data_IF_239299893263
#
_entry.id   IF_239299893263
#
_cell.length_a   1.000
_cell.length_b   1.000
_cell.length_c   1.000
_cell.angle_alpha   90.00
_cell.angle_beta   90.00
_cell.angle_gamma   90.00
#
_symmetry.space_group_name_H-M   'P 1'
#
loop_
_entity.id
_entity.type
_entity.pdbx_description
1 polymer ?
#
# COMPACT_ATOMS: atom_id res chain seq x y z
N UNK A 1 -10.25 -17.20 15.03
CA UNK A 1 -11.05 -16.87 13.92
C UNK A 1 -11.20 -15.86 14.19
N UNK A 2 -11.17 -14.74 13.80
CA UNK A 2 -12.38 -12.99 13.68
C UNK A 2 -12.55 -13.51 12.31
N UNK A 3 -14.26 -13.74 12.23
CA UNK A 3 -15.03 -13.80 10.94
C UNK A 3 -14.59 -12.09 9.69
N UNK A 4 -14.33 -12.67 8.97
CA UNK A 4 -14.26 -11.35 8.73
C UNK A 4 -15.78 -10.96 8.15
N UNK A 5 -16.39 -9.67 8.66
CA UNK A 5 -17.89 -9.72 7.95
C UNK A 5 -18.28 -9.70 6.51
N UNK A 6 -19.34 -9.76 5.77
CA UNK A 6 -18.67 -10.03 4.98
C UNK A 6 -18.77 -8.83 4.10
N UNK A 7 -17.87 -8.32 3.52
CA UNK A 7 -18.01 -7.18 2.56
C UNK A 7 -19.12 -7.12 1.50
N UNK A 8 -20.20 -6.38 1.74
CA UNK A 8 -21.02 -6.00 0.50
C UNK A 8 -20.32 -5.53 -0.74
N UNK A 9 -20.20 -6.30 -1.75
CA UNK A 9 -19.33 -5.83 -2.68
C UNK A 9 -19.70 -4.68 -3.58
N UNK A 10 -20.51 -3.82 -3.34
CA UNK A 10 -21.32 -2.75 -3.74
C UNK A 10 -21.09 -1.62 -2.95
N UNK A 11 -20.37 -1.92 -1.98
CA UNK A 11 -20.17 -0.27 -0.69
C UNK A 11 -18.38 -0.41 -0.69
N UNK A 12 -18.53 0.76 -0.82
CA UNK A 12 -16.67 1.16 -0.77
C UNK A 12 -16.28 0.70 0.90
N UNK A 13 -15.55 -0.04 0.78
CA UNK A 13 -14.16 -0.44 1.54
C UNK A 13 -13.89 0.79 2.53
N UNK A 14 -13.08 1.87 1.63
CA UNK A 14 -12.74 2.90 2.28
C UNK A 14 -13.46 4.44 1.49
N UNK A 15 -13.52 5.15 1.87
CA UNK A 15 -14.05 6.67 1.42
C UNK A 15 -13.12 7.46 2.54
N UNK A 16 -12.63 8.51 1.57
CA UNK A 16 -12.26 9.89 1.53
C UNK A 16 -13.16 11.19 1.30
N UNK A 17 -13.69 12.03 1.85
CA UNK A 17 -14.58 12.90 1.37
C UNK A 17 -14.26 14.41 2.27
N UNK A 18 -14.06 14.98 1.36
CA UNK A 18 -13.59 16.93 1.43
C UNK A 18 -12.65 17.14 2.15
N UNK A 19 -11.12 15.97 1.87
CA UNK A 19 -10.26 16.18 2.92
C UNK A 19 -9.06 16.87 2.59
N UNK A 20 -9.27 17.85 2.97
CA UNK A 20 -7.81 19.31 3.34
C UNK A 20 -6.54 18.56 4.14
N UNK A 21 -4.96 18.30 3.36
CA UNK A 21 -4.29 17.93 4.56
C UNK A 21 -3.21 18.95 4.06
N UNK A 22 -2.57 19.93 5.31
CA UNK A 22 -1.27 20.70 5.43
C UNK A 22 -0.40 20.30 6.35
N UNK A 23 1.18 20.53 5.99
CA UNK A 23 1.90 19.84 6.92
C UNK A 23 3.11 21.72 6.77
N UNK A 24 3.06 21.96 7.73
CA UNK A 24 3.93 23.48 7.87
C UNK A 24 2.62 24.22 6.72
N UNK A 25 3.98 24.59 5.86
CA UNK A 25 3.27 26.08 4.87
C UNK A 25 2.69 25.11 3.73
N UNK A 26 2.67 23.75 3.18
CA UNK A 26 2.64 22.91 2.09
C UNK A 26 1.29 22.39 2.08
N UNK A 27 0.43 22.63 1.40
CA UNK A 27 -0.84 21.94 1.01
C UNK A 27 -0.84 20.76 0.05
N UNK A 28 -1.02 19.50 0.68
CA UNK A 28 -0.48 18.51 0.36
C UNK A 28 -1.93 17.70 -0.62
N UNK A 29 -3.50 18.23 -0.24
CA UNK A 29 -4.33 18.13 -0.72
C UNK A 29 -5.75 18.68 -0.56
N UNK A 30 -6.51 18.96 -1.34
CA UNK A 30 -7.56 20.09 -1.32
C UNK A 30 -8.73 19.14 -1.43
N UNK A 31 -9.87 19.43 -0.99
CA UNK A 31 -11.10 18.82 -1.07
C UNK A 31 -10.69 17.56 -1.68
N UNK A 32 -9.95 16.86 -1.22
CA UNK A 32 -9.71 14.83 -1.40
C UNK A 32 -11.13 14.49 -1.78
N UNK A 33 -11.59 13.91 -2.23
CA UNK A 33 -12.24 12.94 -2.66
C UNK A 33 -12.28 11.56 -3.11
N UNK A 34 -12.56 10.52 -2.99
CA UNK A 34 -11.90 9.27 -3.46
C UNK A 34 -12.52 7.93 -2.62
N UNK A 35 -12.97 6.86 -3.24
CA UNK A 35 -13.37 5.62 -2.61
C UNK A 35 -12.64 4.39 -3.18
N UNK A 36 -12.28 3.77 -2.39
CA UNK A 36 -11.67 2.33 -2.94
C UNK A 36 -12.95 1.45 -2.50
N UNK A 37 -12.76 0.08 -3.77
CA UNK A 37 -13.66 -1.09 -3.33
C UNK A 37 -12.62 -2.29 -3.01
N UNK A 38 -13.55 -3.28 -2.57
CA UNK A 38 -12.93 -4.08 -1.80
C UNK A 38 -12.92 -4.93 -3.38
N UNK A 39 -11.07 -5.58 -3.03
CA UNK A 39 -10.42 -6.20 -4.31
C UNK A 39 -9.61 -5.23 -5.13
N UNK A 40 -10.20 -3.49 -4.91
CA UNK A 40 -9.41 -2.56 -5.94
C UNK A 40 -7.34 -2.35 -5.23
N UNK A 41 -6.76 -1.98 -5.92
CA UNK A 41 -5.11 -1.84 -6.14
C UNK A 41 -5.80 -0.27 -6.92
N UNK A 42 -5.23 0.70 -5.68
CA UNK A 42 -4.65 2.26 -6.27
C UNK A 42 -3.24 2.42 -6.16
N UNK A 43 -2.71 3.02 -6.93
CA UNK A 43 -1.34 3.68 -7.06
C UNK A 43 -1.65 5.02 -6.47
N UNK A 44 -0.87 5.86 -5.39
CA UNK A 44 -0.07 7.14 -5.50
C UNK A 44 0.77 7.29 -6.57
N UNK A 45 0.87 8.47 -7.12
CA UNK A 45 1.65 9.04 -8.26
C UNK A 45 1.70 10.04 -7.92
N UNK A 46 3.25 10.60 -8.00
CA UNK A 46 3.49 12.45 -8.23
C UNK A 46 5.14 12.69 -7.90
N UNK A 47 5.42 13.38 -7.84
CA UNK A 47 6.76 14.06 -7.73
C UNK A 47 6.96 13.75 -6.41
N UNK A 48 8.73 13.80 -5.92
CA UNK A 48 9.41 13.70 -4.53
C UNK A 48 8.80 14.77 -3.88
N UNK A 49 8.91 14.70 -2.80
CA UNK A 49 8.49 15.93 -2.10
C UNK A 49 6.51 16.18 -2.03
N UNK A 50 6.22 16.21 -2.90
CA UNK A 50 4.75 16.22 -2.98
C UNK A 50 3.62 16.34 -1.76
N UNK A 51 4.02 15.23 -1.07
CA UNK A 51 3.63 14.78 0.17
C UNK A 51 3.06 13.73 0.14
N UNK A 52 2.98 12.58 -0.85
CA UNK A 52 2.59 11.30 -1.29
C UNK A 52 2.47 10.44 0.19
N UNK A 53 3.84 10.29 0.55
CA UNK A 53 4.09 9.24 1.99
C UNK A 53 3.03 10.32 3.45
N UNK A 54 2.97 11.51 3.48
CA UNK A 54 2.66 11.79 4.35
C UNK A 54 0.90 12.34 4.02
N UNK A 55 0.14 11.94 2.81
CA UNK A 55 -0.68 11.63 2.76
C UNK A 55 -1.34 10.47 3.02
N UNK A 56 -0.83 9.45 2.35
CA UNK A 56 -0.96 7.77 2.65
C UNK A 56 -0.86 7.48 4.04
N UNK A 57 -0.31 8.02 5.21
CA UNK A 57 0.14 7.92 6.55
C UNK A 57 -1.34 8.51 7.10
N UNK A 58 -1.86 9.98 6.47
CA UNK A 58 -3.03 10.27 6.99
C UNK A 58 -4.05 9.04 6.82
N UNK A 59 -3.93 9.19 5.26
CA UNK A 59 -5.06 8.08 4.83
C UNK A 59 -5.47 6.64 5.78
N UNK A 60 -3.78 6.57 6.03
CA UNK A 60 -3.90 5.09 7.46
C UNK A 60 -4.67 5.63 8.42
N UNK A 61 -4.81 7.00 8.82
CA UNK A 61 -4.93 7.12 10.17
C UNK A 61 -4.17 7.31 10.77
N UNK A 62 -2.68 7.64 10.77
CA UNK A 62 -1.07 7.88 11.43
C UNK A 62 -1.31 9.65 11.05
N UNK A 63 -1.62 10.56 11.76
CA UNK A 63 -2.02 11.73 11.60
C UNK A 63 -0.22 12.65 11.37
N UNK A 64 -0.07 13.51 10.03
CA UNK A 64 0.77 14.04 9.98
C UNK A 64 0.84 15.78 9.42
N UNK A 65 0.91 16.66 10.32
CA UNK A 65 0.22 17.40 10.52
C UNK A 65 -1.53 18.17 10.42
N UNK A 66 -2.27 18.85 9.66
CA UNK A 66 -3.43 19.55 9.43
C UNK A 66 -4.68 18.81 9.16
N UNK A 67 -5.21 18.18 9.34
CA UNK A 67 -6.04 17.37 8.40
C UNK A 67 -7.37 17.64 8.82
N UNK A 68 -8.58 18.32 7.65
CA UNK A 68 -9.80 18.34 7.85
C UNK A 68 -10.72 16.91 6.82
N UNK A 69 -11.98 17.15 7.24
CA UNK A 69 -12.97 16.46 6.32
C UNK A 69 -12.88 14.52 6.92
N UNK A 70 -13.98 13.75 6.10
CA UNK A 70 -14.01 12.55 6.45
C UNK A 70 -13.23 11.28 6.12
N UNK A 71 -12.72 10.60 6.76
CA UNK A 71 -12.30 9.69 6.14
C UNK A 71 -13.07 8.27 7.14
N UNK A 72 -13.62 7.20 5.88
CA UNK A 72 -14.17 5.99 6.29
C UNK A 72 -13.19 4.77 6.20
N UNK A 73 -13.15 3.82 7.29
CA UNK A 73 -12.96 2.64 6.95
C UNK A 73 -14.25 1.75 7.19
N UNK A 74 -14.78 0.55 6.34
CA UNK A 74 -15.94 0.42 6.44
C UNK A 74 -16.95 1.65 6.16
N UNK A 75 -17.96 1.73 7.32
CA UNK A 75 -19.05 2.53 7.74
C UNK A 75 -19.09 3.24 9.04
N UNK A 76 -17.04 3.55 9.89
CA UNK A 76 -16.51 3.90 11.00
C UNK A 76 -15.57 4.99 10.47
N UNK A 77 -15.22 6.02 11.05
CA UNK A 77 -14.13 6.74 11.10
C UNK A 77 -12.79 6.07 12.09
N UNK A 78 -11.79 6.50 12.09
CA UNK A 78 -10.85 5.71 12.74
C UNK A 78 -10.89 5.54 14.39
N UNK A 79 -11.75 7.13 15.02
CA UNK A 79 -11.65 7.20 16.41
C UNK A 79 -13.22 6.16 16.74
N UNK A 80 -14.04 5.98 16.02
CA UNK A 80 -15.19 5.37 16.02
C UNK A 80 -14.63 3.80 15.98
N UNK A 81 -13.46 2.88 15.40
CA UNK A 81 -13.26 2.06 15.42
C UNK A 81 -12.50 1.93 16.49
N UNK A 82 -11.35 3.04 17.17
CA UNK A 82 -10.57 2.84 18.30
C UNK A 82 -9.10 1.73 17.91
N UNK A 83 -7.99 2.27 18.21
CA UNK A 83 -6.44 2.05 17.35
C UNK A 83 -6.12 0.76 17.48
N UNK A 84 -6.75 -0.64 17.89
CA UNK A 84 -6.44 -1.79 17.73
C UNK A 84 -7.51 -2.42 16.88
N UNK A 85 -8.83 -2.16 17.05
CA UNK A 85 -9.75 -2.46 16.14
C UNK A 85 -9.03 -2.39 14.52
N UNK A 86 -9.52 -0.89 14.07
CA UNK A 86 -8.35 -0.16 12.83
C UNK A 86 -7.38 -0.87 13.05
N UNK A 87 -6.71 -1.19 13.70
CA UNK A 87 -5.29 -1.98 13.06
C UNK A 87 -5.19 -3.47 12.80
N UNK A 88 -6.67 -4.25 13.17
CA UNK A 88 -6.91 -5.47 12.80
C UNK A 88 -7.41 -4.97 11.10
N UNK A 89 -8.02 -4.10 10.63
CA UNK A 89 -8.43 -3.89 9.38
C UNK A 89 -7.34 -3.46 8.14
N UNK A 90 -6.87 -2.30 8.74
CA UNK A 90 -5.71 -1.61 7.66
C UNK A 90 -4.31 -2.23 8.12
N UNK A 91 -3.60 -2.17 7.26
CA UNK A 91 -2.04 -2.52 7.37
C UNK A 91 -1.08 -1.05 6.94
N UNK A 92 -0.15 -1.24 7.52
CA UNK A 92 0.84 -0.28 7.35
C UNK A 92 2.18 -0.47 6.86
N UNK A 93 2.45 -0.34 5.70
CA UNK A 93 4.20 -1.07 5.66
C UNK A 93 4.38 0.72 5.29
N UNK A 94 5.37 1.23 6.03
CA UNK A 94 6.58 2.45 6.28
C UNK A 94 8.05 2.30 5.13
N UNK A 95 7.90 3.73 4.39
CA UNK A 95 9.15 3.82 3.46
C UNK A 95 10.30 3.07 3.53
N UNK A 96 10.74 3.55 5.46
CA UNK A 96 11.47 2.75 6.06
C UNK A 96 11.46 1.82 7.29
N UNK A 97 12.11 0.73 7.32
CA UNK A 97 12.16 -0.22 8.48
C UNK A 97 13.28 0.65 8.56
N UNK A 98 12.89 0.87 10.32
CA UNK A 98 14.17 1.14 11.31
C UNK A 98 14.43 -0.11 12.64
N UNK A 99 15.02 -1.60 12.01
CA UNK A 99 15.03 -2.60 13.12
C UNK A 99 16.01 -1.80 14.00
N UNK A 100 16.07 -1.57 15.55
CA UNK A 100 16.87 -0.93 16.44
C UNK A 100 17.48 -2.00 17.01
N UNK A 101 16.57 -3.52 17.09
CA UNK A 101 17.27 -4.82 18.13
C UNK A 101 17.27 -6.23 17.20
N UNK A 102 18.44 -6.61 17.73
CA UNK A 102 18.63 -8.17 16.92
C UNK A 102 17.25 -8.71 17.35
N UNK A 103 16.61 -9.39 16.39
CA UNK A 103 15.38 -10.32 16.27
C UNK A 103 16.09 -11.44 14.91
N UNK A 104 14.95 -12.58 15.56
CA UNK A 104 15.10 -13.49 13.91
C UNK A 104 14.20 -12.63 13.18
N UNK A 105 14.24 -13.30 11.34
CA UNK A 105 13.65 -12.82 10.95
C UNK A 105 11.74 -13.08 10.60
N UNK A 106 11.86 -14.55 11.31
CA UNK A 106 10.48 -15.36 11.50
C UNK A 106 9.99 -14.20 12.94
N UNK A 107 10.80 -13.77 13.98
CA UNK A 107 9.64 -13.03 15.32
C UNK A 107 9.61 -11.70 14.52
N UNK A 108 10.51 -10.82 13.76
CA UNK A 108 9.76 -9.60 13.29
C UNK A 108 8.73 -10.16 12.57
N UNK A 109 8.25 -10.92 11.84
CA UNK A 109 7.45 -11.62 10.91
C UNK A 109 6.19 -11.55 11.76
N UNK A 110 6.43 -12.43 12.74
CA UNK A 110 4.98 -12.71 13.71
C UNK A 110 4.61 -11.74 14.24
N UNK A 111 4.93 -10.70 14.38
CA UNK A 111 5.09 -9.34 15.49
C UNK A 111 3.74 -8.44 14.61
N UNK A 112 3.37 -8.40 13.09
CA UNK A 112 2.45 -8.73 12.22
C UNK A 112 0.93 -8.70 12.84
N UNK A 113 0.97 -10.00 14.02
CA UNK A 113 0.07 -10.56 14.62
C UNK A 113 -0.17 -9.47 15.81
N UNK A 114 0.96 -8.94 16.21
CA UNK A 114 0.13 -7.48 17.49
C UNK A 114 -1.47 -7.31 17.78
N UNK A 115 -1.49 -6.60 16.43
CA UNK A 115 -3.64 -6.05 16.38
C UNK A 115 -4.28 -7.29 17.04
N UNK A 116 -4.15 -8.71 16.78
CA UNK A 116 -4.85 -9.88 17.14
C UNK A 116 -4.74 -10.13 18.00
N UNK A 117 -3.81 -9.66 18.63
CA UNK A 117 -3.70 -10.39 20.37
C UNK A 117 -3.78 -9.74 21.50
N UNK A 118 -4.30 -10.69 22.48
CA UNK A 118 -4.63 -9.75 23.50
C UNK A 118 -3.97 -9.61 24.53
N UNK A 119 -3.97 -8.36 25.75
CA UNK A 119 -2.69 -7.65 26.25
C UNK A 119 -1.96 -9.19 26.65
N UNK A 120 -2.65 -10.34 27.03
CA UNK A 120 -2.10 -11.25 28.04
C UNK A 120 -2.09 -12.70 27.44
N UNK A 121 -1.51 -12.40 25.92
CA UNK A 121 -1.80 -13.90 25.04
C UNK A 121 -0.81 -13.71 24.16
N UNK A 122 0.05 -15.26 24.09
CA UNK A 122 1.43 -14.80 23.15
C UNK A 122 1.24 -15.41 21.76
N UNK A 123 1.63 -15.35 21.26
CA UNK A 123 1.53 -15.85 19.51
C UNK A 123 1.38 -17.29 19.49
N UNK A 124 0.13 -17.84 18.94
CA UNK A 124 -0.08 -19.43 18.89
C UNK A 124 0.52 -19.97 17.37
N UNK A 125 1.15 -21.57 17.68
CA UNK A 125 1.13 -22.10 16.51
C UNK A 125 0.40 -21.63 15.20
N UNK A 126 -0.24 -21.45 14.91
CA UNK A 126 -1.31 -20.89 14.01
C UNK A 126 -0.94 -19.41 13.35
N UNK A 127 -0.35 -18.56 14.39
CA UNK A 127 0.68 -17.04 14.12
C UNK A 127 1.85 -17.61 13.57
N UNK A 128 2.66 -18.54 14.14
CA UNK A 128 4.02 -18.78 13.60
C UNK A 128 3.23 -19.11 11.69
N UNK A 129 2.30 -19.90 11.81
CA UNK A 129 1.98 -21.13 10.62
C UNK A 129 2.10 -20.19 9.16
N UNK A 130 1.05 -19.01 9.75
CA UNK A 130 0.76 -17.54 9.09
C UNK A 130 1.95 -16.85 8.52
N UNK A 131 2.87 -16.82 9.25
CA UNK A 131 4.30 -15.83 9.50
C UNK A 131 5.08 -16.61 8.08
N UNK A 132 5.14 -18.18 8.59
CA UNK A 132 6.14 -19.09 7.72
C UNK A 132 5.25 -18.77 6.30
N UNK A 133 4.06 -18.89 5.46
CA UNK A 133 3.56 -18.58 5.07
C UNK A 133 3.83 -17.71 4.77
N UNK A 134 4.03 -16.72 5.09
CA UNK A 134 4.07 -14.86 4.56
C UNK A 134 5.77 -14.51 4.37
N UNK A 135 6.37 -15.63 5.07
CA UNK A 135 7.73 -15.57 4.66
C UNK A 135 8.03 -16.25 3.01
N UNK A 136 7.58 -17.77 3.00
CA UNK A 136 7.15 -17.97 2.08
C UNK A 136 6.74 -17.52 0.54
N UNK A 137 5.34 -16.90 0.67
CA UNK A 137 5.16 -15.70 -0.23
C UNK A 137 6.01 -14.75 -0.65
N UNK A 138 7.37 -14.01 -0.41
CA UNK A 138 7.68 -13.59 -0.63
C UNK A 138 9.77 -13.98 -0.42
N UNK A 139 9.62 -15.44 -0.48
CA UNK A 139 10.95 -16.33 -1.09
C UNK A 139 11.94 -15.87 0.00
N UNK A 140 11.59 -15.59 1.32
CA UNK A 140 12.09 -15.05 2.56
C UNK A 140 12.22 -16.54 3.60
N UNK A 141 11.46 -17.89 3.32
CA UNK A 141 11.28 -18.88 4.32
C UNK A 141 12.62 -19.49 5.07
N UNK A 142 13.63 -19.46 3.86
CA UNK A 142 15.13 -19.92 3.93
C UNK A 142 16.19 -19.25 5.19
N UNK A 143 15.30 -17.96 5.33
CA UNK A 143 16.00 -16.62 6.17
C UNK A 143 15.60 -16.52 7.98
N UNK A 144 14.11 -17.81 8.12
CA UNK A 144 13.02 -17.60 9.33
C UNK A 144 14.27 -17.28 10.19
N UNK A 145 15.73 -18.22 10.69
CA UNK A 145 16.37 -17.58 11.70
C UNK A 145 17.52 -17.04 11.69
N UNK A 146 17.57 -16.18 10.67
CA UNK A 146 18.33 -15.09 10.65
C UNK A 146 18.64 -14.11 11.49
N UNK A 147 19.22 -13.51 11.83
CA UNK A 147 19.27 -11.81 12.51
C UNK A 147 18.62 -11.28 11.10
N UNK A 148 17.62 -9.88 11.94
CA UNK A 148 17.03 -9.34 10.62
C UNK A 148 18.17 -8.12 10.88
N UNK A 149 19.10 -7.71 11.61
CA UNK A 149 19.95 -6.64 10.83
C UNK A 149 21.17 -7.12 10.22
N UNK A 150 21.29 -8.31 10.16
CA UNK A 150 22.11 -8.59 8.64
C UNK A 150 22.19 -8.58 7.15
N UNK A 151 20.61 -8.87 7.23
CA UNK A 151 19.51 -8.57 5.92
C UNK A 151 20.31 -7.38 4.70
N UNK A 152 20.07 -7.49 3.86
CA UNK A 152 20.00 -6.59 2.57
C UNK A 152 19.00 -5.77 2.64
N UNK A 153 19.52 -4.45 2.29
CA UNK A 153 18.04 -3.61 1.86
C UNK A 153 16.75 -4.26 1.26
N UNK A 154 17.04 -5.03 0.05
CA UNK A 154 15.87 -5.91 -0.59
C UNK A 154 15.44 -6.96 0.26
N UNK A 155 16.34 -7.66 1.15
CA UNK A 155 15.84 -8.77 1.81
C UNK A 155 15.24 -7.82 3.25
N UNK A 156 15.55 -6.78 3.85
CA UNK A 156 14.93 -6.58 4.80
C UNK A 156 13.14 -5.95 4.13
N UNK A 157 13.26 -5.62 2.91
CA UNK A 157 11.58 -4.80 2.13
C UNK A 157 10.91 -6.19 2.06
N UNK A 158 11.55 -7.21 1.41
CA UNK A 158 10.99 -8.31 1.47
C UNK A 158 9.84 -8.81 3.05
N UNK A 159 11.09 -8.88 4.18
CA UNK A 159 10.89 -8.77 4.94
C UNK A 159 9.46 -8.32 6.21
N UNK A 160 9.28 -6.49 5.56
CA UNK A 160 8.31 -5.95 6.02
C UNK A 160 6.88 -6.25 4.96
N UNK A 161 7.39 -6.71 3.79
CA UNK A 161 6.09 -7.32 3.46
C UNK A 161 5.83 -8.14 3.87
N UNK A 162 6.57 -9.60 4.19
CA UNK A 162 5.71 -10.85 5.06
C UNK A 162 5.29 -10.15 6.05
N UNK A 163 5.84 -9.53 6.94
CA UNK A 163 5.11 -9.15 8.37
C UNK A 163 3.88 -7.88 8.02
N UNK A 164 3.34 -7.64 7.17
CA UNK A 164 2.15 -6.66 6.22
C UNK A 164 1.71 -7.85 6.12
N UNK A 165 1.68 -8.73 5.18
CA UNK A 165 0.93 -9.91 5.04
C UNK A 165 0.21 -10.67 6.05
N UNK A 166 1.57 -11.36 7.16
CA UNK A 166 1.13 -11.77 8.43
C UNK A 166 0.13 -11.03 9.40
N UNK A 167 0.30 -10.06 9.19
CA UNK A 167 -1.02 -8.91 9.77
C UNK A 167 -2.55 -9.45 8.96
N UNK A 168 -2.87 -9.73 7.94
CA UNK A 168 -3.60 -10.24 7.06
C UNK A 168 -4.91 -9.20 7.16
N UNK A 169 -4.53 -7.83 6.91
CA UNK A 169 -5.63 -6.31 7.09
C UNK A 169 -6.54 -6.69 5.99
N UNK A 170 -7.64 -6.04 5.88
CA UNK A 170 -8.68 -6.00 4.59
C UNK A 170 -8.06 -4.57 3.47
N UNK A 171 -7.60 -3.28 3.83
CA UNK A 171 -6.69 -2.70 3.47
C UNK A 171 -5.44 -2.38 3.83
N UNK A 172 -4.80 -2.62 2.15
CA UNK A 172 -2.82 -2.28 2.93
C UNK A 172 -2.74 -0.86 2.31
N UNK A 173 -2.20 -0.16 3.27
CA UNK A 173 -1.12 1.23 3.18
C UNK A 173 0.14 0.73 2.89
N UNK A 174 0.60 1.08 1.26
CA UNK A 174 1.93 0.76 1.59
C UNK A 174 3.05 1.67 1.07
N UNK A 175 3.59 2.43 1.50
CA UNK A 175 4.74 3.35 1.24
C UNK A 175 5.86 2.85 0.48
N UNK A 176 6.01 3.10 -0.71
CA UNK A 176 6.88 2.72 -1.66
C UNK A 176 7.40 1.21 -1.46
N UNK A 177 6.52 0.71 -1.42
CA UNK A 177 6.78 -1.06 -1.12
C UNK A 177 7.87 -1.96 -2.07
N UNK A 178 8.29 -1.41 -3.36
CA UNK A 178 8.75 -1.65 -4.31
C UNK A 178 10.79 -1.27 -4.41
N UNK A 179 10.75 -0.24 -3.24
CA UNK A 179 11.99 0.29 -2.58
C UNK A 179 12.84 -0.46 -2.64
N UNK A 180 14.32 -0.63 -2.96
CA UNK A 180 15.62 -1.77 -3.08
C UNK A 180 15.34 -3.08 -3.83
N UNK A 181 14.55 -3.23 -4.10
CA UNK A 181 14.19 -4.68 -4.87
C UNK A 181 14.29 -4.69 -6.42
N UNK A 182 14.99 -5.10 -6.88
CA UNK A 182 15.44 -5.70 -8.40
C UNK A 182 13.92 -6.33 -8.89
N UNK A 183 13.95 -5.97 -10.30
CA UNK A 183 12.92 -6.14 -11.64
C UNK A 183 11.92 -7.14 -10.83
N UNK A 184 12.57 -8.52 -10.77
CA UNK A 184 11.44 -9.94 -10.39
C UNK A 184 11.15 -9.61 -9.16
N UNK A 185 11.78 -9.15 -7.83
CA UNK A 185 10.84 -8.91 -6.97
C UNK A 185 9.86 -8.08 -6.46
N UNK A 186 10.36 -6.82 -7.27
CA UNK A 186 9.26 -6.12 -7.49
C UNK A 186 7.94 -6.61 -8.71
N UNK A 187 8.17 -7.22 -9.34
CA UNK A 187 7.14 -8.16 -9.92
C UNK A 187 6.34 -8.65 -9.23
N UNK A 188 7.17 -10.29 -8.17
CA UNK A 188 6.44 -10.74 -7.17
C UNK A 188 5.59 -10.15 -6.48
N UNK A 189 6.05 -9.31 -5.64
CA UNK A 189 5.08 -8.28 -4.69
C UNK A 189 3.82 -7.89 -5.34
N UNK A 190 4.02 -7.35 -6.66
CA UNK A 190 2.81 -6.75 -7.36
C UNK A 190 1.80 -8.15 -7.81
N UNK A 191 2.57 -9.44 -8.21
CA UNK A 191 1.72 -10.16 -8.63
C UNK A 191 0.65 -11.21 -7.22
N UNK A 192 1.66 -10.80 -6.16
CA UNK A 192 1.13 -11.32 -5.11
C UNK A 192 0.28 -10.03 -4.55
N UNK A 193 0.20 -9.38 -4.45
CA UNK A 193 -0.51 -8.32 -3.78
C UNK A 193 -1.87 -8.65 -4.79
N UNK A 194 -1.81 -8.37 -6.32
CA UNK A 194 -2.70 -8.34 -6.76
C UNK A 194 -3.67 -9.77 -7.04
N UNK A 195 -2.79 -10.76 -7.10
CA UNK A 195 -3.56 -12.36 -6.81
C UNK A 195 -4.55 -12.54 -5.84
N UNK A 196 -4.31 -11.82 -4.65
CA UNK A 196 -4.87 -11.73 -2.96
C UNK A 196 -5.73 -10.89 -3.18
N UNK A 197 -5.53 -9.33 -3.91
CA UNK A 197 -6.71 -8.61 -4.14
C UNK A 197 -8.27 -9.54 -4.94
N UNK A 198 -7.91 -9.92 -5.69
CA UNK A 198 -8.67 -11.27 -7.15
C UNK A 198 -9.44 -11.89 -6.06
N UNK A 199 -8.17 -12.73 -5.05
CA UNK A 199 -8.69 -13.85 -4.75
C UNK A 199 -9.75 -13.67 -2.98
N UNK A 200 -9.03 -13.12 -2.45
CA UNK A 200 -9.48 -12.76 -0.98
C UNK A 200 -10.11 -11.14 -0.71
N UNK A 201 -10.44 -9.86 -1.92
CA UNK A 201 -10.69 -9.28 -1.75
C UNK A 201 -10.18 -8.34 -1.13
N UNK A 202 -8.92 -8.17 -0.77
CA UNK A 202 -7.60 -7.24 0.06
C UNK A 202 -7.90 -6.41 -0.84
N UNK A 203 -7.96 -4.88 -0.22
CA UNK A 203 -7.45 -3.66 -0.94
C UNK A 203 -6.26 -3.55 -0.80
N UNK A 204 -5.95 -2.37 -1.79
CA UNK A 204 -4.08 -1.14 -1.55
C UNK A 204 -4.30 -0.22 -2.16
N UNK A 205 -3.76 0.38 -1.01
CA UNK A 205 -3.62 1.58 -1.23
C UNK A 205 -1.83 1.98 -1.32
N UNK A 206 -0.64 2.08 -2.92
CA UNK A 206 0.47 2.12 -2.63
C UNK A 206 1.00 3.30 -3.72
N UNK A 207 1.87 3.95 -2.57
CA UNK A 207 2.93 5.06 -3.14
C UNK A 207 3.71 3.94 -4.43
N UNK A 208 3.95 4.33 -6.07
CA UNK A 208 4.66 4.14 -6.49
C UNK A 208 5.35 5.13 -7.36
N UNK A 209 6.00 4.31 -8.03
CA UNK A 209 7.29 5.36 -8.86
C UNK A 209 7.14 5.50 -10.34
N UNK A 210 7.02 3.97 -10.53
CA UNK A 210 7.05 3.87 -12.04
C UNK A 210 5.21 3.64 -12.41
N UNK A 211 4.72 4.56 -13.49
CA UNK A 211 3.39 4.78 -14.04
C UNK A 211 3.48 3.21 -14.83
N UNK A 212 4.49 2.55 -15.11
CA UNK A 212 4.17 1.14 -16.18
C UNK A 212 3.67 0.28 -15.19
N UNK A 213 4.02 -0.15 -13.90
CA UNK A 213 3.84 -0.82 -12.79
C UNK A 213 2.37 -0.51 -12.38
N UNK A 214 1.97 0.85 -12.19
CA UNK A 214 0.93 1.15 -11.69
C UNK A 214 -0.10 1.12 -12.82
N UNK A 215 0.27 1.33 -13.72
CA UNK A 215 -0.97 0.57 -15.30
C UNK A 215 -1.29 -0.59 -15.23
N UNK A 216 -0.44 -1.73 -15.01
CA UNK A 216 -0.62 -3.01 -15.11
C UNK A 216 -0.77 -3.71 -14.14
N UNK A 217 -0.68 -2.89 -12.94
CA UNK A 217 -1.34 -3.78 -11.35
C UNK A 217 -2.13 -3.39 -10.41
N UNK A 218 -2.58 -1.71 -11.21
CA UNK A 218 -3.75 -1.22 -10.03
C UNK A 218 -4.54 -0.77 -11.37
N UNK A 219 -5.90 -1.08 -10.47
CA UNK A 219 -7.32 -1.13 -10.53
C UNK A 219 -7.53 1.12 -11.15
N UNK A 220 -7.14 1.88 -9.89
CA UNK A 220 -7.17 3.40 -10.29
C UNK A 220 -5.94 3.92 -9.72
N UNK A 221 -5.90 4.98 -10.30
CA UNK A 221 -4.55 6.25 -10.05
C UNK A 221 -5.14 7.19 -8.93
N UNK A 222 -4.41 7.56 -7.87
CA UNK A 222 -4.48 9.16 -7.46
C UNK A 222 -3.34 9.90 -8.02
N UNK A 223 -3.28 10.98 -8.40
CA UNK A 223 -2.40 11.74 -9.03
C UNK A 223 -2.08 13.15 -7.87
N UNK A 224 -1.05 13.37 -7.43
CA UNK A 224 -0.34 14.34 -6.95
C UNK A 224 0.37 15.53 -7.53
N UNK A 225 -0.51 16.55 -8.07
CA UNK A 225 0.54 17.91 -8.72
C UNK A 225 1.23 18.42 -7.57
N UNK A 226 0.68 18.75 -6.82
CA UNK A 226 1.35 19.52 -5.60
C UNK A 226 0.34 20.50 -5.47
N UNK A 227 0.98 21.88 -4.65
CA UNK A 227 -0.04 22.84 -3.78
C UNK A 227 -1.89 22.49 -4.34
N UNK A 228 -2.08 21.29 -3.39
CA UNK A 228 -3.08 20.84 -3.21
C UNK A 228 -3.98 20.21 -4.17
N UNK A 229 -3.33 20.12 -5.24
CA UNK A 229 -4.41 19.77 -6.44
C UNK A 229 -3.73 18.31 -6.86
N UNK A 230 -4.69 17.62 -7.06
CA UNK A 230 -5.09 16.42 -7.02
C UNK A 230 -6.42 15.99 -8.92
N UNK A 231 -5.86 14.56 -8.71
CA UNK A 231 -6.67 13.69 -9.80
C UNK A 231 -6.85 12.14 -9.37
N UNK A 232 -8.30 11.79 -9.21
CA UNK A 232 -8.50 10.23 -9.47
C UNK A 232 -9.12 9.51 -10.58
N UNK A 233 -8.85 8.75 -10.60
CA UNK A 233 -9.68 7.85 -11.12
C UNK A 233 -8.96 6.14 -11.74
N UNK A 234 -9.51 5.81 -12.99
CA UNK A 234 -9.27 4.36 -13.25
C UNK A 234 -7.73 4.33 -13.71
N UNK A 235 -6.53 3.36 -13.56
CA UNK A 235 -5.76 3.81 -14.60
C UNK A 235 -5.97 4.23 -16.62
N UNK A 236 -6.31 3.30 -16.53
CA UNK A 236 -6.71 3.72 -17.90
C UNK A 236 -7.00 5.42 -18.79
N UNK A 237 -7.44 6.21 -17.56
CA UNK A 237 -7.95 7.52 -17.96
C UNK A 237 -7.21 8.11 -16.96
N UNK A 238 -6.43 8.09 -15.94
CA UNK A 238 -5.61 9.02 -15.15
C UNK A 238 -4.02 8.60 -15.90
N UNK A 239 -3.34 7.52 -16.56
CA UNK A 239 -1.96 7.10 -16.13
C UNK A 239 -2.05 7.39 -18.02
N UNK A 240 -2.36 8.60 -18.71
CA UNK A 240 -1.96 9.38 -19.83
C UNK A 240 -0.44 10.19 -19.97
N UNK A 241 -0.26 10.22 -21.21
CA UNK A 241 1.46 11.19 -21.86
C UNK A 241 0.99 12.23 -21.18
N UNK A 242 0.05 13.32 -21.40
CA UNK A 242 -0.66 14.40 -21.06
C UNK A 242 -0.53 14.84 -19.67
N UNK A 243 -1.04 13.58 -18.66
CA UNK A 243 -1.13 13.65 -17.29
C UNK A 243 -0.21 13.57 -16.78
N UNK A 244 0.62 12.76 -17.19
CA UNK A 244 2.06 12.03 -16.56
C UNK A 244 2.95 13.10 -16.65
N UNK A 245 3.24 14.13 -17.85
CA UNK A 245 4.52 15.39 -18.68
C UNK A 245 3.67 16.02 -17.41
N UNK A 246 2.80 16.40 -17.14
CA UNK A 246 2.29 17.39 -16.37
C UNK A 246 2.52 17.11 -14.89
N UNK A 247 2.28 15.86 -14.41
CA UNK A 247 2.69 15.48 -13.34
C UNK A 247 3.97 15.54 -13.02
N UNK A 248 5.18 15.21 -13.80
CA UNK A 248 6.54 15.37 -13.98
C UNK A 248 6.82 16.27 -14.31
N UNK A 249 6.75 17.20 -14.84
CA UNK A 249 7.48 18.28 -15.55
C UNK A 249 7.97 18.22 -17.06
N UNK A 250 7.85 17.13 -17.33
CA UNK A 250 8.99 16.37 -18.40
C UNK A 250 7.58 16.38 -19.41
N UNK A 251 8.11 16.26 -20.87
CA UNK A 251 7.04 15.39 -21.92
C UNK A 251 7.57 14.05 -22.25
N UNK A 252 6.54 13.72 -22.10
CA UNK A 252 6.36 12.04 -21.79
C UNK A 252 5.80 11.48 -23.06
N UNK A 253 6.02 10.45 -23.56
CA UNK A 253 5.37 9.70 -24.47
C UNK A 253 5.13 8.36 -24.38
N UNK A 254 3.42 8.30 -25.03
CA UNK A 254 2.93 6.39 -24.61
C UNK A 254 3.40 5.75 -25.73
N UNK A 255 3.71 4.45 -24.93
CA UNK A 255 4.06 3.31 -25.76
C UNK A 255 3.57 2.28 -25.91
N UNK A 256 2.73 1.71 -26.41
CA UNK A 256 1.77 0.70 -26.31
C UNK A 256 2.08 -0.79 -27.28
N UNK A 257 2.14 -2.01 -26.37
CA UNK A 257 2.79 -3.04 -26.88
C UNK A 257 1.89 -4.00 -26.57
N UNK A 258 1.15 -5.27 -27.00
CA UNK A 258 0.26 -6.18 -26.81
C UNK A 258 1.53 -7.29 -25.77
N UNK A 259 1.06 -7.96 -24.75
CA UNK A 259 2.22 -8.71 -24.08
C UNK A 259 2.02 -9.99 -24.29
N UNK A 260 2.84 -11.13 -24.15
CA UNK A 260 2.53 -12.33 -24.55
C UNK A 260 0.90 -13.04 -24.36
N UNK A 261 0.49 -12.85 -23.93
CA UNK A 261 -0.89 -12.91 -23.60
C UNK A 261 -1.77 -12.34 -24.47
N UNK A 262 -1.60 -11.10 -25.26
CA UNK A 262 -2.26 -10.06 -26.11
C UNK A 262 -2.64 -9.01 -25.29
N UNK A 263 -2.75 -8.76 -23.95
CA UNK A 263 -3.17 -7.33 -23.22
C UNK A 263 -1.87 -6.23 -23.41
N UNK A 264 -2.49 -5.00 -23.68
CA UNK A 264 -2.26 -4.11 -23.77
C UNK A 264 -1.25 -2.89 -22.96
N UNK A 265 -0.21 -3.29 -23.13
CA UNK A 265 0.69 -2.64 -21.79
C UNK A 265 1.02 -1.49 -22.59
N UNK A 266 0.89 -0.16 -21.30
CA UNK A 266 2.16 1.00 -21.71
C UNK A 266 3.07 1.31 -21.22
N UNK A 267 3.69 1.98 -21.48
CA UNK A 267 4.63 2.03 -21.01
C UNK A 267 5.14 3.93 -21.34
N UNK A 268 5.57 4.61 -20.33
CA UNK A 268 6.00 5.97 -20.59
C UNK A 268 7.28 6.44 -20.89
N UNK A 269 7.84 7.15 -21.74
CA UNK A 269 8.88 7.34 -21.81
C UNK A 269 9.22 9.13 -22.29
N UNK A 270 10.66 9.88 -22.26
CA UNK A 270 10.56 10.12 -21.95
C UNK A 270 10.80 10.70 -23.63
N UNK A 271 10.06 12.08 -24.18
CA UNK A 271 9.64 12.31 -25.49
C UNK A 271 11.12 12.71 -26.40
#
# INVERSE_FOLDING_TARGET
>A
MTAHQPIDALKALFKVSSVDLQVGDTQVSRDLDFEVFPGEMTAILGRNGVGKSTLLSCLAGLPRGVMTGDILLGNKNYAQWGDRAAACWRGWLAQKQQDQFSATVLETVISGRHPHLNRWTWETSDDQALAMASLSAVGMDDFAERDVLTLSGGERQRVAVATILTQNPSLYFMDEPLAHLDLNHQIEVLELMRTRARKERVSCIMVLHEPGLAHRYCDSALLLFGEGEWQCGSVSTMLTAENLSRLYGYPLVQIERADANGQMQRWFVSA
#
